data_IF_655179138975
#
_entry.id   IF_655179138975
#
_cell.length_a   1.000
_cell.length_b   1.000
_cell.length_c   1.000
_cell.angle_alpha   90.00
_cell.angle_beta   90.00
_cell.angle_gamma   90.00
#
_symmetry.space_group_name_H-M   'P 1'
#
loop_
_entity.id
_entity.type
_entity.pdbx_description
1 polymer ?
#
# COMPACT_ATOMS: atom_id res chain seq x y z
N UNK A 1 40.04 -16.52 -17.63
CA UNK A 1 39.24 -16.54 -16.24
C UNK A 1 37.92 -16.73 -15.96
N UNK A 2 36.83 -16.07 -17.36
CA UNK A 2 35.66 -16.57 -17.57
C UNK A 2 34.95 -17.79 -17.07
N UNK A 3 35.36 -19.33 -17.50
CA UNK A 3 34.48 -20.43 -17.26
C UNK A 3 35.02 -20.75 -15.92
N UNK A 4 35.48 -20.92 -14.81
CA UNK A 4 35.60 -20.72 -13.59
C UNK A 4 34.65 -20.38 -13.19
N UNK A 5 33.86 -18.67 -13.74
CA UNK A 5 32.30 -18.22 -12.92
C UNK A 5 31.52 -18.73 -13.34
N UNK A 6 31.26 -18.77 -14.43
CA UNK A 6 29.94 -19.90 -15.26
C UNK A 6 29.92 -20.99 -14.09
N UNK A 7 31.04 -21.43 -13.85
CA UNK A 7 30.54 -23.13 -13.42
C UNK A 7 29.94 -23.04 -11.71
N UNK A 8 30.90 -21.83 -11.10
CA UNK A 8 30.49 -21.22 -9.88
C UNK A 8 28.73 -20.87 -9.79
N UNK A 9 28.39 -20.77 -10.87
CA UNK A 9 27.16 -19.87 -10.79
C UNK A 9 25.81 -21.14 -10.91
N UNK A 10 26.45 -22.29 -11.77
CA UNK A 10 25.70 -23.10 -12.14
C UNK A 10 25.48 -24.07 -10.91
N UNK A 11 26.44 -24.25 -10.12
CA UNK A 11 26.60 -24.81 -8.97
C UNK A 11 26.04 -24.49 -7.42
N UNK A 12 25.96 -22.93 -7.27
CA UNK A 12 25.23 -22.08 -6.68
C UNK A 12 24.01 -22.57 -6.93
N UNK A 13 23.21 -22.47 -8.24
CA UNK A 13 22.09 -22.09 -8.73
C UNK A 13 21.32 -23.46 -8.59
N UNK A 14 22.21 -25.02 -8.43
CA UNK A 14 21.78 -26.26 -8.60
C UNK A 14 21.61 -26.32 -6.69
N UNK A 15 22.38 -26.08 -6.15
CA UNK A 15 21.92 -25.98 -4.51
C UNK A 15 21.17 -25.48 -3.67
N UNK A 16 21.10 -24.32 -4.02
CA UNK A 16 19.69 -23.49 -4.17
C UNK A 16 17.97 -24.40 -4.72
N UNK A 17 18.82 -25.15 -5.80
CA UNK A 17 16.95 -25.89 -6.24
C UNK A 17 16.99 -27.35 -5.20
N UNK A 18 17.96 -27.66 -4.97
CA UNK A 18 17.87 -28.86 -3.63
C UNK A 18 17.23 -28.39 -2.32
N UNK A 19 18.00 -27.27 -1.79
CA UNK A 19 17.52 -26.84 -0.81
C UNK A 19 15.63 -26.34 -0.79
N UNK A 20 15.89 -25.84 -1.64
CA UNK A 20 13.87 -26.11 -1.89
C UNK A 20 13.10 -26.97 -1.88
N UNK A 21 13.10 -28.18 -3.11
CA UNK A 21 12.89 -29.17 -3.10
C UNK A 21 12.73 -29.82 -1.68
N UNK A 22 13.99 -29.78 -0.81
CA UNK A 22 13.98 -30.22 0.56
C UNK A 22 13.09 -29.77 1.50
N UNK A 23 12.89 -28.33 1.52
CA UNK A 23 11.71 -28.02 2.28
C UNK A 23 10.43 -28.27 1.89
N UNK A 24 10.23 -28.15 0.71
CA UNK A 24 8.79 -28.54 0.02
C UNK A 24 8.19 -30.04 0.39
N UNK A 25 9.61 -31.21 0.79
CA UNK A 25 9.18 -32.83 1.05
C UNK A 25 8.87 -32.70 2.64
N UNK A 26 9.90 -32.10 3.12
CA UNK A 26 9.48 -31.60 5.13
C UNK A 26 7.92 -31.36 5.24
N UNK A 27 7.54 -30.35 4.35
CA UNK A 27 5.79 -30.17 5.06
C UNK A 27 4.83 -31.00 4.54
N UNK A 28 5.13 -32.19 3.60
CA UNK A 28 4.19 -32.85 2.71
C UNK A 28 4.14 -34.12 4.29
N UNK A 29 4.28 -34.36 4.92
CA UNK A 29 5.18 -35.51 6.00
C UNK A 29 4.61 -35.37 7.73
N UNK A 30 3.82 -34.11 7.47
CA UNK A 30 2.86 -33.69 9.12
C UNK A 30 1.20 -34.21 8.78
N UNK A 31 0.96 -34.20 7.48
CA UNK A 31 -0.49 -34.27 7.94
C UNK A 31 -1.35 -35.53 7.38
N UNK A 32 -0.79 -36.73 8.72
CA UNK A 32 -1.19 -37.92 8.29
C UNK A 32 -1.57 -38.99 9.61
N UNK A 33 -1.87 -38.58 10.50
CA UNK A 33 -2.55 -39.92 11.90
C UNK A 33 -3.50 -39.51 11.72
N UNK A 34 -4.58 -40.85 12.36
CA UNK A 34 -5.83 -40.38 12.93
C UNK A 34 -5.51 -40.61 14.75
N UNK A 35 -5.88 -39.73 15.68
CA UNK A 35 -6.31 -40.27 16.56
C UNK A 35 -7.68 -40.82 16.92
N UNK A 36 -7.81 -42.04 17.66
CA UNK A 36 -8.97 -42.72 18.16
C UNK A 36 -9.48 -41.95 19.49
N UNK A 37 -10.51 -41.38 19.55
CA UNK A 37 -11.21 -41.22 20.70
C UNK A 37 -12.33 -42.32 20.67
N UNK A 38 -12.40 -42.95 22.15
CA UNK A 38 -13.51 -43.56 22.97
C UNK A 38 -14.96 -43.05 22.66
N UNK A 39 -15.86 -44.06 22.19
CA UNK A 39 -17.56 -43.20 22.31
C UNK A 39 -17.80 -43.65 23.61
N UNK A 40 -19.11 -42.74 23.68
CA UNK A 40 -19.75 -42.62 25.08
C UNK A 40 -21.56 -42.37 24.05
N UNK A 41 -22.42 -43.52 23.99
CA UNK A 41 -23.64 -42.84 23.83
C UNK A 41 -24.48 -43.22 24.99
N UNK A 42 -25.66 -42.04 24.05
CA UNK A 42 -26.83 -42.12 24.41
C UNK A 42 -28.12 -41.65 23.59
N UNK A 43 -29.32 -42.17 23.49
CA UNK A 43 -30.43 -41.83 23.59
C UNK A 43 -30.81 -40.86 22.60
N UNK A 44 -31.40 -40.69 21.19
CA UNK A 44 -32.38 -40.03 20.70
C UNK A 44 -33.51 -40.25 20.89
N UNK A 45 -34.68 -39.56 21.29
CA UNK A 45 -35.64 -39.66 20.28
C UNK A 45 -35.94 -38.38 18.68
N UNK A 46 -37.14 -39.22 18.16
CA UNK A 46 -37.29 -38.43 17.10
C UNK A 46 -38.73 -37.58 17.10
N UNK A 47 -38.77 -36.72 15.91
CA UNK A 47 -40.22 -36.28 15.14
C UNK A 47 -39.33 -34.80 15.01
N UNK A 48 -40.25 -34.16 13.69
CA UNK A 48 -41.16 -35.06 12.47
C UNK A 48 -41.27 -34.15 11.06
N UNK A 49 -41.57 -34.81 10.23
CA UNK A 49 -41.65 -34.08 8.58
C UNK A 49 -42.67 -33.88 8.31
N UNK A 50 -42.81 -32.81 7.87
CA UNK A 50 -44.39 -31.86 7.34
C UNK A 50 -43.79 -30.85 6.15
N UNK A 51 -43.74 -30.83 5.06
CA UNK A 51 -44.27 -31.42 4.24
C UNK A 51 -45.44 -30.90 3.61
N UNK A 52 -45.76 -29.54 3.06
CA UNK A 52 -46.55 -29.21 2.13
C UNK A 52 -46.15 -28.47 0.68
N UNK A 53 -46.79 -28.59 -0.30
CA UNK A 53 -46.32 -28.07 -1.67
C UNK A 53 -47.32 -27.47 -2.14
N UNK A 54 -47.66 -26.20 -2.87
CA UNK A 54 -48.61 -25.97 -3.77
C UNK A 54 -48.00 -24.44 -4.83
N UNK A 55 -47.74 -25.07 -6.02
CA UNK A 55 -47.87 -24.51 -7.46
C UNK A 55 -48.89 -24.30 -7.94
N UNK A 56 -49.26 -23.24 -8.48
CA UNK A 56 -50.94 -23.26 -9.02
C UNK A 56 -50.47 -22.18 -10.15
N UNK A 57 -50.53 -22.21 -11.42
CA UNK A 57 -49.83 -21.57 -12.47
C UNK A 57 -51.39 -20.58 -12.88
N UNK A 58 -51.23 -19.37 -13.82
CA UNK A 58 -52.38 -19.28 -14.97
C UNK A 58 -52.69 -17.99 -15.40
N UNK A 59 -52.54 -17.68 -16.81
CA UNK A 59 -52.44 -16.63 -17.69
C UNK A 59 -52.56 -15.27 -17.18
N UNK A 60 -51.40 -14.19 -18.08
CA UNK A 60 -51.85 -13.49 -19.55
C UNK A 60 -52.41 -12.02 -19.77
N UNK A 61 -51.72 -11.19 -19.99
CA UNK A 61 -52.41 -10.21 -20.67
C UNK A 61 -51.53 -9.45 -21.55
N UNK A 62 -51.84 -9.25 -22.99
CA UNK A 62 -51.06 -8.30 -24.29
C UNK A 62 -51.39 -7.60 -24.58
N UNK A 63 -51.54 -6.71 -25.37
CA UNK A 63 -52.23 -5.13 -25.99
C UNK A 63 -52.27 -4.02 -25.53
N UNK A 64 -51.98 -3.03 -25.96
CA UNK A 64 -51.45 -2.99 -27.97
C UNK A 64 -50.76 -1.12 -27.52
N UNK A 65 -49.76 -1.28 -28.12
CA UNK A 65 -48.67 -0.95 -29.17
C UNK A 65 -49.71 0.19 -29.57
N UNK A 66 -48.92 2.10 -29.52
CA UNK A 66 -49.21 3.30 -30.77
C UNK A 66 -47.93 3.85 -31.27
N UNK A 67 -47.53 3.76 -32.82
CA UNK A 67 -46.47 4.46 -32.87
C UNK A 67 -46.54 6.19 -33.64
N UNK A 68 -45.50 6.79 -33.61
CA UNK A 68 -45.41 7.86 -34.03
C UNK A 68 -44.09 7.72 -34.80
N UNK A 69 -43.46 7.84 -36.32
CA UNK A 69 -42.48 7.97 -36.92
C UNK A 69 -42.36 9.38 -37.47
N UNK A 70 -40.51 9.92 -38.29
CA UNK A 70 -40.45 11.24 -38.34
C UNK A 70 -40.53 11.58 -39.78
N UNK A 71 -39.90 12.98 -39.71
CA UNK A 71 -39.73 14.03 -40.47
C UNK A 71 -38.26 14.69 -41.00
N UNK A 72 -38.11 15.17 -42.42
CA UNK A 72 -36.78 15.44 -42.46
C UNK A 72 -36.43 16.71 -43.14
N UNK A 73 -35.83 17.52 -43.99
CA UNK A 73 -33.93 17.33 -44.30
C UNK A 73 -33.26 18.70 -43.96
N UNK A 74 -32.57 19.37 -44.20
CA UNK A 74 -31.50 18.89 -45.86
C UNK A 74 -30.28 19.44 -45.65
N UNK A 75 -29.44 19.88 -46.65
CA UNK A 75 -28.30 19.80 -46.93
C UNK A 75 -27.35 21.24 -46.86
N UNK A 76 -25.86 21.15 -46.20
CA UNK A 76 -24.57 21.59 -46.45
C UNK A 76 -24.91 22.84 -48.41
N UNK A 77 -23.92 23.58 -48.47
CA UNK A 77 -22.61 23.74 -49.05
C UNK A 77 -21.13 24.41 -48.35
N UNK A 78 -20.00 23.98 -48.62
CA UNK A 78 -18.64 24.07 -48.75
C UNK A 78 -18.29 25.34 -49.24
N UNK A 79 -16.96 26.00 -48.70
CA UNK A 79 -16.30 27.14 -49.24
C UNK A 79 -14.82 27.47 -48.65
N UNK A 80 -13.89 27.73 -49.23
CA UNK A 80 -12.10 27.45 -49.81
C UNK A 80 -11.58 28.33 -48.54
N UNK A 81 -10.40 27.73 -48.27
CA UNK A 81 -9.36 28.30 -47.50
C UNK A 81 -8.89 29.64 -48.04
N UNK A 82 -7.86 30.66 -46.92
CA UNK A 82 -6.46 30.92 -47.12
C UNK A 82 -5.54 31.20 -45.81
N UNK A 83 -4.49 31.10 -45.82
CA UNK A 83 -3.14 31.62 -45.24
C UNK A 83 -2.84 32.52 -45.60
N UNK A 84 -2.38 33.90 -44.73
CA UNK A 84 -0.99 33.64 -44.79
C UNK A 84 -0.28 34.87 -43.37
N UNK A 85 0.73 33.88 -42.52
CA UNK A 85 1.74 35.20 -42.16
C UNK A 85 2.45 35.59 -43.10
N UNK A 86 4.12 36.43 -42.91
CA UNK A 86 4.48 37.03 -41.37
C UNK A 86 4.04 38.63 -41.76
N UNK A 87 4.41 39.15 -40.31
CA UNK A 87 5.57 39.94 -40.60
C UNK A 87 6.05 40.27 -38.85
N UNK A 88 6.95 41.33 -38.77
CA UNK A 88 7.54 41.23 -37.54
C UNK A 88 7.68 42.85 -36.95
N UNK A 89 7.39 43.48 -35.93
CA UNK A 89 8.14 44.29 -35.25
C UNK A 89 7.80 44.71 -33.88
N UNK A 90 9.19 45.63 -33.35
CA UNK A 90 9.13 45.87 -31.72
C UNK A 90 8.26 46.33 -30.48
N UNK A 91 8.28 46.08 -29.58
CA UNK A 91 7.95 46.42 -28.60
C UNK A 91 8.02 47.88 -28.24
N UNK A 92 6.99 48.65 -27.55
CA UNK A 92 7.45 49.01 -26.41
C UNK A 92 6.01 49.49 -25.49
N UNK A 93 6.74 48.83 -23.83
CA UNK A 93 5.62 49.89 -22.81
C UNK A 93 4.56 49.09 -22.29
N UNK A 94 4.51 49.43 -20.85
CA UNK A 94 3.89 48.37 -20.02
C UNK A 94 3.11 49.34 -19.05
N UNK A 95 1.18 49.49 -19.32
CA UNK A 95 1.16 50.02 -17.83
C UNK A 95 0.71 48.55 -17.20
N UNK A 96 0.73 49.06 -15.43
CA UNK A 96 -0.09 47.90 -14.77
C UNK A 96 -1.44 47.64 -14.71
N UNK A 97 -2.19 46.22 -14.85
CA UNK A 97 -3.61 46.48 -14.67
C UNK A 97 -3.83 45.14 -13.50
N UNK A 98 -3.88 45.21 -12.09
CA UNK A 98 -4.20 44.43 -11.29
C UNK A 98 -4.84 43.19 -11.86
N UNK A 99 -4.93 42.29 -11.96
CA UNK A 99 -6.01 41.14 -11.84
C UNK A 99 -6.02 39.85 -10.95
N UNK A 100 -7.25 39.74 -9.79
CA UNK A 100 -7.46 38.33 -9.47
C UNK A 100 -6.56 36.78 -9.11
N UNK A 101 -6.71 36.40 -8.25
CA UNK A 101 -6.44 35.29 -7.71
C UNK A 101 -6.32 33.53 -8.20
N UNK A 102 -5.88 33.07 -9.32
CA UNK A 102 -6.04 32.01 -10.21
C UNK A 102 -5.29 30.75 -9.31
N UNK A 103 -5.75 29.85 -8.47
CA UNK A 103 -5.60 29.22 -7.96
C UNK A 103 -5.34 28.24 -8.90
N UNK A 104 -3.65 28.33 -8.64
CA UNK A 104 -2.43 27.07 -8.96
C UNK A 104 -2.14 26.11 -8.28
N UNK A 105 -2.96 24.83 -8.92
CA UNK A 105 -2.61 23.47 -8.88
C UNK A 105 -1.44 23.43 -8.84
N UNK A 106 -0.47 23.42 -8.39
CA UNK A 106 1.10 22.73 -8.08
C UNK A 106 1.05 21.12 -8.43
N UNK A 107 0.90 20.62 -9.24
CA UNK A 107 1.34 18.93 -9.82
C UNK A 107 2.65 18.81 -9.20
N UNK A 108 2.36 18.02 -8.23
CA UNK A 108 3.80 17.02 -7.39
C UNK A 108 4.86 17.04 -8.99
N UNK A 109 5.62 17.56 -8.69
CA UNK A 109 6.74 17.42 -9.97
C UNK A 109 6.92 16.00 -10.38
N UNK A 110 7.32 15.28 -11.41
CA UNK A 110 7.75 13.63 -11.78
C UNK A 110 9.14 13.74 -11.29
N UNK A 111 9.98 14.58 -10.53
CA UNK A 111 11.10 14.34 -9.90
C UNK A 111 11.05 13.75 -8.33
N UNK A 112 9.99 14.59 -7.92
CA UNK A 112 9.52 14.45 -6.78
C UNK A 112 8.48 12.62 -6.49
N UNK A 113 8.45 12.42 -7.67
CA UNK A 113 7.16 10.92 -7.55
C UNK A 113 8.30 9.67 -8.07
N UNK A 114 9.13 9.59 -9.19
CA UNK A 114 9.76 9.32 -9.30
C UNK A 114 11.25 8.09 -8.93
N UNK A 115 11.46 8.55 -7.57
CA UNK A 115 12.26 7.72 -6.87
C UNK A 115 11.25 6.36 -6.48
N UNK A 116 12.44 4.91 -5.91
CA UNK A 116 11.58 4.13 -5.48
C UNK A 116 11.64 4.22 -4.13
N UNK A 117 10.22 5.21 -4.06
CA UNK A 117 9.44 4.54 -2.18
C UNK A 117 9.42 3.00 -2.03
N UNK A 118 10.01 2.93 -0.98
CA UNK A 118 10.30 1.80 -0.38
C UNK A 118 8.76 0.56 -0.20
N UNK A 119 8.05 0.31 -1.22
CA UNK A 119 7.54 -0.90 -1.44
C UNK A 119 7.08 -1.70 -0.60
N UNK A 120 8.43 -1.89 0.19
CA UNK A 120 8.57 -3.18 1.05
C UNK A 120 8.77 -2.77 2.56
N UNK A 121 7.73 -1.73 2.52
CA UNK A 121 6.85 -1.52 3.97
C UNK A 121 5.56 -2.44 3.88
N UNK A 122 5.45 -3.22 2.77
CA UNK A 122 4.97 -4.89 3.04
C UNK A 122 5.50 -5.43 3.71
N UNK A 123 5.78 -5.24 5.22
CA UNK A 123 6.18 -6.73 5.93
C UNK A 123 5.34 -7.33 5.59
N UNK A 124 5.30 -8.80 4.78
CA UNK A 124 4.56 -10.04 4.71
C UNK A 124 4.03 -10.12 6.02
N UNK A 125 2.36 -9.70 5.66
CA UNK A 125 1.09 -10.09 6.45
C UNK A 125 0.60 -11.38 7.45
N UNK A 126 1.71 -10.97 8.60
CA UNK A 126 1.41 -12.31 9.21
C UNK A 126 0.00 -11.84 10.27
N UNK A 127 -0.69 -13.16 9.55
CA UNK A 127 -2.38 -13.28 10.11
C UNK A 127 -2.37 -13.17 11.37
N UNK A 128 -3.46 -12.10 12.35
CA UNK A 128 -3.15 -11.77 13.90
C UNK A 128 -3.85 -13.17 13.89
N UNK A 129 -2.96 -13.73 14.66
CA UNK A 129 -3.04 -15.17 15.72
C UNK A 129 -3.74 -14.89 16.55
N UNK A 130 -4.85 -15.68 17.48
CA UNK A 130 -5.03 -15.39 19.07
C UNK A 130 -3.91 -15.14 19.84
N UNK A 131 -4.38 -14.24 20.70
CA UNK A 131 -3.23 -14.45 21.77
C UNK A 131 -2.70 -15.65 23.06
N UNK A 132 -1.53 -15.90 23.12
CA UNK A 132 -1.43 -16.68 23.66
C UNK A 132 -0.79 -16.34 25.35
N UNK A 133 -1.80 -16.95 26.24
CA UNK A 133 -2.07 -16.56 27.28
C UNK A 133 -0.62 -16.89 28.04
N UNK A 134 0.32 -16.13 28.71
CA UNK A 134 1.69 -16.56 29.80
C UNK A 134 1.68 -15.83 31.17
N UNK A 135 1.43 -16.85 31.96
CA UNK A 135 1.87 -16.28 33.12
C UNK A 135 3.17 -15.77 33.35
N UNK A 136 3.19 -14.19 34.10
CA UNK A 136 3.96 -13.82 34.73
C UNK A 136 5.32 -14.92 35.89
N UNK A 137 6.88 -14.96 35.59
CA UNK A 137 7.48 -15.58 36.68
C UNK A 137 8.73 -15.00 36.98
N UNK A 138 9.22 -15.11 38.14
CA UNK A 138 10.33 -14.66 38.64
C UNK A 138 10.87 -12.93 38.43
N UNK A 139 10.63 -12.29 39.43
CA UNK A 139 11.74 -10.97 39.27
C UNK A 139 13.11 -11.11 39.57
N UNK A 140 14.29 -10.12 38.77
CA UNK A 140 15.28 -10.35 39.13
C UNK A 140 15.39 -9.31 40.09
N UNK A 141 17.09 -9.90 41.08
CA UNK A 141 17.08 -9.14 42.01
C UNK A 141 17.88 -7.61 41.52
N UNK A 142 17.87 -6.21 42.82
CA UNK A 142 18.66 -5.09 42.43
C UNK A 142 20.24 -5.30 42.70
N UNK A 143 21.14 -4.87 41.57
CA UNK A 143 22.42 -4.58 42.02
C UNK A 143 22.54 -3.24 43.50
N UNK A 144 24.01 -3.10 43.77
CA UNK A 144 24.03 -2.43 44.72
C UNK A 144 24.73 -1.25 44.15
N UNK A 145 24.59 0.40 45.11
CA UNK A 145 25.08 1.62 44.91
C UNK A 145 26.67 1.23 44.57
N UNK A 146 26.96 1.91 43.59
CA UNK A 146 28.28 2.26 43.10
C UNK A 146 28.17 3.75 42.68
N UNK A 147 29.39 4.24 42.67
CA UNK A 147 30.03 5.84 42.43
C UNK A 147 28.70 6.47 40.73
N UNK A 148 28.28 7.79 41.39
CA UNK A 148 27.83 8.21 40.06
C UNK A 148 28.81 9.05 39.05
N UNK A 149 28.84 9.10 37.75
CA UNK A 149 29.60 9.68 37.21
C UNK A 149 29.44 10.68 36.65
N UNK A 150 30.35 11.49 35.99
CA UNK A 150 30.23 12.96 35.79
C UNK A 150 29.06 12.75 34.35
N UNK A 151 28.53 14.02 33.88
CA UNK A 151 27.24 13.92 32.95
C UNK A 151 27.81 13.70 32.03
N UNK A 152 28.45 12.29 31.12
CA UNK A 152 28.84 11.57 30.18
C UNK A 152 27.90 12.56 28.78
N UNK A 153 28.42 13.02 27.70
CA UNK A 153 27.48 12.76 26.58
C UNK A 153 26.77 11.41 26.05
N UNK A 154 25.43 11.82 26.27
CA UNK A 154 24.15 10.58 25.79
C UNK A 154 25.23 9.60 25.03
N UNK A 155 25.63 8.29 24.89
CA UNK A 155 26.31 7.29 24.62
C UNK A 155 25.32 7.08 23.12
N UNK A 156 26.04 7.49 22.05
CA UNK A 156 25.03 7.42 21.03
C UNK A 156 24.65 5.68 20.64
N UNK A 157 23.50 5.38 20.23
CA UNK A 157 23.72 3.81 20.33
C UNK A 157 23.98 3.53 18.77
N UNK A 158 24.27 1.74 18.54
CA UNK A 158 24.95 1.45 17.52
C UNK A 158 23.85 1.56 16.27
N UNK A 159 22.58 2.26 16.32
CA UNK A 159 21.89 2.58 15.78
C UNK A 159 21.77 3.97 14.88
N UNK A 160 22.44 4.98 16.25
CA UNK A 160 22.68 6.65 15.77
C UNK A 160 24.34 6.09 14.91
N UNK A 161 24.87 5.39 14.92
CA UNK A 161 26.42 5.40 14.39
C UNK A 161 26.11 4.91 12.82
N UNK A 162 25.12 3.94 12.56
CA UNK A 162 24.42 3.11 11.33
C UNK A 162 23.97 4.02 10.16
N UNK A 163 23.54 4.78 11.64
CA UNK A 163 22.24 5.89 10.67
C UNK A 163 22.85 7.70 10.29
N UNK A 164 23.85 7.80 11.28
CA UNK A 164 25.07 8.57 10.80
C UNK A 164 23.85 9.91 11.34
N UNK A 165 23.25 9.97 12.57
CA UNK A 165 21.97 10.75 13.04
C UNK A 165 23.14 11.96 14.10
N UNK A 166 22.30 12.92 13.70
CA UNK A 166 22.48 14.58 13.83
C UNK A 166 22.57 14.54 15.53
N UNK A 167 23.05 15.97 16.16
CA UNK A 167 22.48 15.86 17.38
C UNK A 167 21.02 16.23 18.07
N UNK A 168 20.35 15.31 18.83
CA UNK A 168 19.21 15.22 19.39
C UNK A 168 19.17 15.33 20.44
N UNK A 169 17.38 15.80 21.05
CA UNK A 169 17.21 15.00 22.54
C UNK A 169 16.30 14.03 22.23
N UNK A 170 17.70 13.06 23.48
CA UNK A 170 16.49 11.61 23.55
C UNK A 170 15.34 12.17 24.10
N UNK A 171 13.94 10.81 23.99
CA UNK A 171 12.68 10.82 24.65
C UNK A 171 12.73 10.22 25.35
N UNK A 172 13.50 9.16 25.49
CA UNK A 172 13.87 7.75 26.43
C UNK A 172 12.29 6.98 26.29
N UNK A 173 11.93 6.83 25.02
CA UNK A 173 10.97 5.81 24.24
C UNK A 173 11.88 5.51 23.62
N UNK A 174 11.74 3.73 24.35
CA UNK A 174 12.49 2.98 23.33
C UNK A 174 12.15 2.11 22.94
N UNK A 175 12.01 1.90 21.41
CA UNK A 175 11.20 1.56 20.07
C UNK A 175 12.50 0.09 19.60
N UNK A 176 11.75 -1.19 19.23
CA UNK A 176 12.31 -2.50 19.12
C UNK A 176 12.53 -2.58 17.26
N UNK A 177 13.33 -2.32 16.67
CA UNK A 177 13.19 -2.40 15.29
C UNK A 177 14.17 -3.67 14.59
N UNK A 178 13.22 -3.74 13.31
CA UNK A 178 14.53 -4.83 12.11
C UNK A 178 14.82 -3.60 10.70
N UNK A 179 16.26 -3.54 10.57
CA UNK A 179 17.14 -3.07 9.67
C UNK A 179 18.30 -3.75 9.15
N UNK A 180 17.54 -3.58 7.86
CA UNK A 180 18.99 -4.39 6.94
C UNK A 180 19.16 -6.14 7.70
N UNK A 181 18.19 -6.63 8.63
CA UNK A 181 18.23 -8.02 8.93
C UNK A 181 18.76 -7.88 10.47
N UNK A 182 19.34 -7.01 10.84
CA UNK A 182 19.93 -6.50 12.27
C UNK A 182 18.61 -5.81 13.30
N UNK A 183 18.64 -6.78 14.41
CA UNK A 183 17.75 -5.82 15.11
C UNK A 183 18.19 -4.88 16.06
N UNK A 184 17.38 -3.94 16.56
CA UNK A 184 18.08 -2.72 17.09
C UNK A 184 16.97 -2.24 18.29
N UNK A 185 17.50 -1.88 19.36
CA UNK A 185 16.42 -1.07 20.59
C UNK A 185 17.35 0.37 20.81
N UNK A 186 16.65 1.38 20.46
CA UNK A 186 16.73 2.46 19.96
C UNK A 186 16.02 3.90 20.53
N UNK A 187 16.25 5.04 20.63
CA UNK A 187 15.41 6.34 20.96
C UNK A 187 14.27 5.87 19.86
N UNK A 188 12.82 6.53 20.13
CA UNK A 188 12.24 7.03 19.23
C UNK A 188 12.81 8.31 18.43
N UNK A 189 13.55 9.06 18.78
CA UNK A 189 13.87 10.24 18.05
C UNK A 189 14.83 9.84 16.68
N UNK A 190 15.96 8.73 17.35
CA UNK A 190 16.35 7.91 16.24
C UNK A 190 15.59 7.45 15.02
N UNK A 191 15.20 6.32 15.81
CA UNK A 191 13.71 5.50 15.33
C UNK A 191 13.44 5.80 14.09
N UNK A 192 12.42 7.17 14.59
CA UNK A 192 11.65 7.83 13.88
C UNK A 192 11.77 8.80 13.16
N UNK A 193 13.19 9.55 13.20
CA UNK A 193 13.83 10.37 12.42
C UNK A 193 14.50 9.73 11.03
N UNK A 194 15.09 8.43 11.03
CA UNK A 194 15.43 7.13 10.19
C UNK A 194 14.04 6.96 9.44
N UNK A 195 13.05 6.73 9.74
CA UNK A 195 12.01 6.19 8.80
C UNK A 195 11.45 7.67 8.59
N UNK A 196 11.12 8.80 9.21
CA UNK A 196 10.48 10.08 8.38
C UNK A 196 11.55 10.72 7.30
N UNK A 197 12.52 10.64 7.21
CA UNK A 197 12.97 10.92 6.30
C UNK A 197 13.38 9.82 4.84
N UNK A 198 13.06 8.62 5.19
CA UNK A 198 13.11 8.00 3.98
C UNK A 198 11.60 7.97 3.33
N UNK A 199 11.07 8.31 4.24
CA UNK A 199 9.28 7.68 3.80
C UNK A 199 8.99 9.43 2.92
N UNK A 200 8.83 10.37 3.93
CA UNK A 200 8.25 11.35 3.35
C UNK A 200 8.99 12.38 2.54
N UNK A 201 9.92 12.25 1.92
CA UNK A 201 10.96 12.97 0.57
C UNK A 201 11.22 12.17 -0.64
N UNK A 202 11.09 10.71 -0.53
CA UNK A 202 10.78 10.20 -1.90
C UNK A 202 11.96 9.70 -1.80
N UNK A 203 12.87 9.52 -0.79
CA UNK A 203 14.16 8.81 -0.49
C UNK A 203 15.15 9.80 -0.86
N UNK A 204 15.00 11.06 -0.78
CA UNK A 204 15.98 12.36 -1.44
C UNK A 204 16.44 12.37 -0.24
N UNK A 205 18.03 12.88 -0.45
CA UNK A 205 18.84 13.66 0.97
C UNK A 205 18.97 15.12 0.38
N UNK A 206 17.90 15.66 0.56
CA UNK A 206 17.32 16.71 0.72
C UNK A 206 16.61 17.74 1.83
N UNK A 207 16.85 18.40 2.58
CA UNK A 207 16.43 19.49 4.06
C UNK A 207 15.16 19.39 3.21
N UNK A 208 14.25 19.37 4.55
CA UNK A 208 12.69 19.31 4.52
C UNK A 208 12.05 20.81 4.15
N UNK A 209 10.85 20.77 3.49
CA UNK A 209 10.10 21.96 2.87
C UNK A 209 9.33 22.32 4.29
N UNK A 210 9.57 23.52 4.65
CA UNK A 210 9.01 23.96 6.10
C UNK A 210 7.10 24.27 5.76
N UNK A 211 6.98 24.02 4.46
CA UNK A 211 5.31 23.64 4.08
C UNK A 211 4.62 22.95 4.08
N UNK A 212 5.14 21.78 5.00
CA UNK A 212 5.05 20.54 4.95
C UNK A 212 5.20 19.66 6.16
N UNK A 213 5.78 21.10 7.21
CA UNK A 213 5.96 20.23 8.79
C UNK A 213 5.53 19.79 9.49
N UNK A 214 3.91 19.66 9.26
CA UNK A 214 2.63 18.97 9.75
C UNK A 214 2.69 17.33 9.51
N UNK A 215 3.09 17.52 8.00
CA UNK A 215 3.21 16.01 7.26
C UNK A 215 4.14 15.37 7.81
N UNK A 216 5.68 16.08 7.88
CA UNK A 216 6.55 15.09 8.65
C UNK A 216 6.38 14.62 10.32
N UNK A 217 5.43 15.64 10.79
CA UNK A 217 5.34 14.89 12.30
C UNK A 217 3.90 13.98 11.74
N UNK A 218 2.93 14.50 10.95
CA UNK A 218 1.79 13.53 11.08
C UNK A 218 2.78 11.82 10.81
N UNK A 219 3.63 11.52 9.58
CA UNK A 219 4.37 10.26 9.24
C UNK A 219 5.40 9.77 10.81
N UNK A 220 6.18 10.74 11.18
CA UNK A 220 6.88 10.26 12.43
C UNK A 220 5.61 9.60 13.10
N UNK A 221 4.35 10.00 13.90
CA UNK A 221 3.61 9.91 14.78
C UNK A 221 2.89 8.65 14.02
N UNK A 222 2.69 8.43 13.03
CA UNK A 222 2.25 7.23 12.40
C UNK A 222 2.95 5.92 12.41
N UNK A 223 4.24 6.43 12.04
CA UNK A 223 5.82 5.32 12.70
C UNK A 223 6.14 4.75 13.81
N UNK A 224 5.67 5.63 14.65
CA UNK A 224 5.75 5.76 15.67
C UNK A 224 4.15 4.35 16.39
N UNK A 225 3.20 4.58 15.99
CA UNK A 225 1.95 3.69 16.17
C UNK A 225 2.17 2.69 15.55
N UNK A 226 2.65 2.45 14.18
CA UNK A 226 2.88 1.30 13.44
C UNK A 226 4.08 0.48 14.43
N UNK A 227 5.33 1.14 14.68
CA UNK A 227 6.36 0.11 15.52
C UNK A 227 5.76 -0.17 17.37
N UNK A 228 5.32 0.55 17.64
CA UNK A 228 4.36 0.32 19.15
C UNK A 228 3.77 -0.69 18.79
N UNK A 229 2.48 -0.69 18.09
CA UNK A 229 1.53 -1.68 17.94
C UNK A 229 2.16 -3.16 17.27
N UNK A 230 3.35 -3.40 17.19
CA UNK A 230 4.23 -4.82 16.64
C UNK A 230 4.76 -5.01 17.86
N UNK A 231 5.65 -3.84 18.80
CA UNK A 231 6.57 -3.88 19.64
C UNK A 231 5.51 -4.62 20.77
N UNK A 232 4.31 -4.12 21.02
CA UNK A 232 3.07 -5.04 22.04
C UNK A 232 2.64 -5.80 22.25
N UNK A 233 3.07 -6.92 20.89
CA UNK A 233 2.75 -8.22 20.44
C UNK A 233 4.23 -9.02 20.11
N UNK A 234 5.49 -8.09 20.76
CA UNK A 234 6.84 -8.76 21.25
C UNK A 234 7.32 -8.96 19.88
N UNK A 235 7.18 -7.96 18.95
CA UNK A 235 8.03 -8.54 17.47
C UNK A 235 7.97 -7.02 17.34
N UNK A 236 10.19 -7.17 16.62
CA UNK A 236 10.28 -5.96 15.89
C UNK A 236 10.20 -5.92 14.54
N UNK A 237 9.19 -4.59 13.84
CA UNK A 237 8.95 -4.77 12.25
C UNK A 237 9.60 -4.51 11.66
N UNK A 238 10.05 -5.14 10.57
CA UNK A 238 11.17 -4.27 9.55
C UNK A 238 10.59 -3.17 9.14
N UNK A 239 11.52 -2.13 9.27
CA UNK A 239 11.23 -1.08 8.89
C UNK A 239 12.64 0.02 7.77
N UNK A 240 12.47 0.79 6.89
CA UNK A 240 13.30 1.84 6.28
C UNK A 240 14.24 2.87 6.57
N UNK A 241 15.27 2.91 6.84
CA UNK A 241 15.86 3.71 7.41
C UNK A 241 16.82 4.65 6.53
N UNK A 242 16.93 5.90 6.81
CA UNK A 242 17.81 6.84 6.03
C UNK A 242 18.73 8.03 6.80
N UNK A 243 19.73 8.44 6.66
CA UNK A 243 20.55 9.76 7.76
C UNK A 243 19.55 10.68 7.12
N UNK A 244 18.59 10.73 8.56
CA UNK A 244 17.79 11.85 8.60
C UNK A 244 18.39 13.51 8.47
N UNK A 245 18.32 14.30 7.85
CA UNK A 245 18.45 15.53 7.99
C UNK A 245 18.10 16.12 9.35
N UNK A 246 18.75 17.52 10.12
CA UNK A 246 18.70 18.09 11.54
C UNK A 246 17.10 18.78 11.32
N UNK A 247 16.66 19.28 10.22
CA UNK A 247 15.39 19.71 10.35
C UNK A 247 13.88 18.59 10.09
N UNK A 248 14.07 17.26 10.00
CA UNK A 248 13.81 16.08 10.40
C UNK A 248 14.01 15.86 11.76
N UNK A 249 14.99 15.85 11.66
CA UNK A 249 14.99 15.33 13.52
C UNK A 249 14.18 16.34 14.86
N UNK A 250 13.96 17.61 13.86
CA UNK A 250 13.74 18.79 14.65
C UNK A 250 11.67 18.32 14.64
N UNK A 251 11.67 18.09 13.82
CA UNK A 251 10.02 17.94 13.42
C UNK A 251 9.58 16.79 14.29
N UNK A 252 10.66 15.43 14.37
CA UNK A 252 10.27 14.21 14.99
C UNK A 252 10.57 14.55 16.79
N UNK A 253 11.45 15.23 16.79
CA UNK A 253 11.27 15.44 18.52
C UNK A 253 10.30 16.64 19.40
N UNK A 254 9.59 16.98 18.49
CA UNK A 254 8.32 17.32 18.73
C UNK A 254 6.93 16.82 19.24
N UNK A 255 7.23 15.69 18.24
CA UNK A 255 6.02 14.82 18.52
C UNK A 255 6.41 12.71 19.15
N UNK A 256 7.94 12.79 19.34
CA UNK A 256 8.34 11.37 19.62
C UNK A 256 7.64 10.62 20.80
N UNK A 257 7.05 11.47 21.79
CA UNK A 257 6.20 11.28 22.25
C UNK A 257 4.63 10.85 21.94
N UNK A 258 4.34 11.18 20.71
CA UNK A 258 3.23 10.92 20.88
C UNK A 258 2.49 9.80 19.36
N UNK A 259 1.28 8.97 19.77
CA UNK A 259 0.85 7.95 19.13
C UNK A 259 -0.93 8.23 18.68
N UNK A 260 -1.15 7.39 17.29
CA UNK A 260 -2.24 7.06 17.19
C UNK A 260 -3.29 6.09 18.43
N UNK A 261 -4.13 6.06 18.28
CA UNK A 261 -4.82 5.59 19.68
C UNK A 261 -6.30 4.85 19.24
N UNK A 262 -6.50 3.63 19.18
CA UNK A 262 -8.09 2.97 18.83
C UNK A 262 -8.30 2.07 20.62
N UNK A 263 -9.76 2.12 21.09
CA UNK A 263 -9.82 1.70 22.41
C UNK A 263 -8.60 1.36 23.20
N UNK A 264 -8.00 2.71 23.14
CA UNK A 264 -6.63 2.87 24.12
C UNK A 264 -5.67 2.14 24.19
N UNK A 265 -5.42 1.61 22.78
CA UNK A 265 -3.88 0.71 21.81
C UNK A 265 -3.79 1.11 21.16
N UNK A 266 -2.43 1.70 21.01
CA UNK A 266 -1.92 2.17 19.22
C UNK A 266 -1.98 1.59 18.35
N UNK A 267 -2.94 2.15 16.91
CA UNK A 267 -3.02 1.31 15.95
C UNK A 267 -2.25 0.86 15.27
N UNK A 268 -2.18 0.35 14.07
CA UNK A 268 -1.69 -0.24 13.28
C UNK A 268 -1.58 0.92 12.21
N UNK A 269 -1.26 2.08 11.79
CA UNK A 269 -1.08 2.97 11.41
C UNK A 269 -0.17 2.92 10.05
N UNK A 270 -0.40 1.99 9.27
CA UNK A 270 -0.34 1.64 7.59
C UNK A 270 -0.71 2.96 6.43
N UNK A 271 0.47 3.22 6.15
CA UNK A 271 0.92 4.43 5.47
C UNK A 271 1.10 4.35 3.92
N UNK A 272 0.80 4.79 2.68
CA UNK A 272 1.36 4.48 1.70
C UNK A 272 1.68 5.59 0.43
N UNK A 273 2.78 6.34 -0.36
CA UNK A 273 3.22 7.31 -1.37
C UNK A 273 1.87 8.02 -1.67
N UNK A 274 1.07 7.90 -2.31
CA UNK A 274 -0.28 8.26 -2.97
C UNK A 274 -1.25 7.19 -2.99
N UNK A 275 -2.66 7.78 -2.81
CA UNK A 275 -3.96 7.08 -2.46
C UNK A 275 -4.40 7.26 -3.70
N UNK A 276 -3.90 8.47 -4.44
CA UNK A 276 -5.08 8.53 -5.72
C UNK A 276 -6.28 9.04 -5.74
N UNK A 277 -6.89 10.02 -5.12
CA UNK A 277 -7.98 10.83 -4.63
C UNK A 277 -8.49 10.29 -3.56
N UNK A 278 -8.08 8.94 -2.95
CA UNK A 278 -9.19 8.63 -2.06
C UNK A 278 -8.35 7.16 -1.55
N UNK A 279 -8.36 7.20 -0.08
CA UNK A 279 -7.73 5.91 0.51
C UNK A 279 -8.93 4.47 0.00
N UNK A 280 -8.38 3.01 0.37
CA UNK A 280 -9.09 2.07 0.60
C UNK A 280 -8.72 1.15 1.79
N UNK A 281 -10.19 0.69 1.80
CA UNK A 281 -10.56 -0.14 3.16
C UNK A 281 -9.58 -1.67 3.20
N UNK A 282 -9.56 -1.78 4.46
CA UNK A 282 -8.07 -3.14 4.62
C UNK A 282 -8.84 -4.35 4.18
N UNK A 283 -10.08 -4.52 3.92
CA UNK A 283 -10.37 -5.33 3.62
C UNK A 283 -10.53 -5.82 1.95
N UNK A 284 -10.10 -5.09 1.40
CA UNK A 284 -9.92 -4.97 -0.37
C UNK A 284 -8.18 -5.27 -0.31
N UNK A 285 -7.33 -5.14 0.53
CA UNK A 285 -5.84 -4.77 0.32
C UNK A 285 -5.25 -6.29 1.18
N UNK A 286 -5.63 -6.47 2.32
CA UNK A 286 -5.26 -7.76 3.27
C UNK A 286 -6.66 -8.35 3.31
N UNK A 287 -7.74 -8.30 3.43
CA UNK A 287 -8.60 -9.10 4.02
C UNK A 287 -8.68 -8.67 5.61
N UNK A 288 -10.31 -8.56 5.75
CA UNK A 288 -10.45 -8.28 7.34
C UNK A 288 -10.83 -7.12 7.34
N UNK A 289 -11.58 -6.02 8.02
CA UNK A 289 -12.37 -4.67 8.18
C UNK A 289 -11.81 -4.37 9.48
N UNK A 290 -10.69 -3.39 9.32
CA UNK A 290 -10.19 -2.78 10.41
C UNK A 290 -10.77 -1.47 10.39
N UNK A 291 -11.97 -0.87 11.38
CA UNK A 291 -12.63 0.09 11.45
C UNK A 291 -12.29 1.76 11.32
N UNK A 292 -11.07 1.83 11.76
CA UNK A 292 -10.05 3.09 11.36
C UNK A 292 -9.47 2.70 10.12
N UNK A 293 -9.24 2.11 9.46
CA UNK A 293 -8.32 1.95 8.01
C UNK A 293 -9.28 1.70 6.90
N UNK A 294 -10.39 2.38 7.15
CA UNK A 294 -11.48 2.97 6.07
C UNK A 294 -11.23 3.77 4.50
N UNK A 295 -11.85 4.06 3.94
CA UNK A 295 -11.65 5.21 2.89
C UNK A 295 -12.05 5.87 3.12
N UNK A 296 -11.41 7.12 2.77
CA UNK A 296 -11.42 8.18 3.16
C UNK A 296 -10.69 9.46 1.55
N UNK A 297 -11.47 10.55 1.38
CA UNK A 297 -11.01 11.52 0.82
C UNK A 297 -9.72 11.88 0.87
N UNK A 298 -8.59 11.56 -0.17
CA UNK A 298 -7.11 12.30 -0.64
C UNK A 298 -7.35 13.43 -1.70
N UNK A 299 -7.69 14.38 -0.59
CA UNK A 299 -7.93 15.56 -2.13
C UNK A 299 -6.98 16.15 -2.87
N UNK A 300 -5.99 16.16 -2.24
CA UNK A 300 -4.76 16.86 -2.85
C UNK A 300 -3.00 15.43 -3.74
N UNK A 301 -4.15 14.61 -3.87
CA UNK A 301 -3.29 13.37 -4.03
C UNK A 301 -3.43 12.52 -5.47
N UNK A 302 -2.80 12.87 -6.61
CA UNK A 302 -2.74 12.84 -7.80
C UNK A 302 -1.85 12.13 -8.56
N UNK A 303 -1.14 10.69 -7.94
CA UNK A 303 -0.72 10.08 -8.93
C UNK A 303 -1.44 8.85 -9.81
N UNK A 304 -1.05 9.28 -11.40
CA UNK A 304 -1.42 8.32 -12.32
C UNK A 304 -0.01 7.56 -13.14
N UNK A 305 -0.32 6.17 -13.03
CA UNK A 305 0.84 5.42 -13.80
C UNK A 305 0.27 4.75 -14.59
N UNK A 306 0.99 4.43 -15.98
CA UNK A 306 0.59 2.99 -16.77
C UNK A 306 1.78 2.50 -16.75
N UNK A 307 1.52 1.01 -17.25
CA UNK A 307 2.69 0.05 -17.82
C UNK A 307 1.92 -1.22 -19.05
N UNK A 308 2.87 -0.78 -19.79
CA UNK A 308 2.40 -1.90 -21.22
C UNK A 308 3.07 -3.01 -20.70
N UNK A 309 2.66 -4.09 -22.08
CA UNK A 309 3.69 -5.27 -21.91
C UNK A 309 2.76 -6.39 -23.55
N UNK A 310 3.91 -7.05 -24.49
CA UNK A 310 3.04 -7.98 -24.99
C UNK A 310 2.21 -8.79 -24.42
N UNK A 311 1.27 -9.55 -25.34
CA UNK A 311 1.08 -10.89 -24.79
C UNK A 311 1.69 -11.75 -24.63
N UNK A 312 2.43 -12.07 -25.43
CA UNK A 312 3.83 -12.81 -24.84
C UNK A 312 4.41 -12.77 -23.72
N UNK A 313 5.03 -11.50 -23.18
CA UNK A 313 5.60 -11.11 -22.00
C UNK A 313 4.71 -11.45 -21.06
N UNK A 314 3.04 -11.20 -21.14
CA UNK A 314 2.31 -11.53 -19.87
C UNK A 314 2.13 -12.66 -19.84
N UNK A 315 1.91 -13.38 -21.33
CA UNK A 315 1.56 -14.97 -20.68
C UNK A 315 2.89 -15.54 -19.97
N UNK A 316 4.23 -15.60 -20.01
CA UNK A 316 5.71 -16.20 -19.70
C UNK A 316 5.48 -15.29 -18.19
N UNK A 317 4.78 -13.95 -17.74
CA UNK A 317 4.82 -13.96 -16.57
C UNK A 317 4.04 -14.44 -15.84
N UNK A 318 2.48 -14.79 -16.76
CA UNK A 318 1.52 -15.68 -15.93
C UNK A 318 1.47 -16.93 -15.60
N UNK A 319 2.02 -17.96 -16.58
CA UNK A 319 2.87 -19.24 -16.53
C UNK A 319 4.03 -19.12 -15.69
N UNK A 320 4.96 -18.64 -15.66
CA UNK A 320 5.57 -18.64 -14.39
C UNK A 320 5.24 -18.88 -13.14
N UNK A 321 4.22 -18.00 -12.76
CA UNK A 321 3.41 -18.27 -11.55
C UNK A 321 2.05 -19.42 -11.24
N UNK A 322 1.49 -19.64 -12.19
CA UNK A 322 0.86 -20.70 -12.45
C UNK A 322 0.91 -21.35 -13.90
N UNK A 323 1.03 -22.88 -13.77
CA UNK A 323 1.74 -23.38 -15.11
C UNK A 323 -0.12 -24.13 -15.71
N UNK A 324 -0.98 -23.87 -15.19
CA UNK A 324 -2.16 -25.02 -15.04
C UNK A 324 -3.10 -23.62 -16.01
N UNK A 325 -2.75 -22.64 -15.92
CA UNK A 325 -3.78 -21.77 -17.01
C UNK A 325 -3.68 -21.91 -18.39
N UNK A 326 -5.42 -21.88 -18.90
CA UNK A 326 -4.90 -21.68 -20.35
C UNK A 326 -4.94 -20.13 -20.65
N UNK A 327 -3.75 -20.03 -21.39
CA UNK A 327 -3.85 -19.04 -22.02
C UNK A 327 -3.64 -19.41 -23.69
N UNK A 328 -3.79 -20.38 -23.81
CA UNK A 328 -4.24 -20.62 -25.11
C UNK A 328 -4.92 -20.15 -26.10
N UNK A 329 -6.23 -19.38 -25.88
CA UNK A 329 -7.13 -18.96 -26.81
C UNK A 329 -6.35 -17.69 -27.04
N UNK A 330 -7.78 -16.52 -27.52
CA UNK A 330 -7.13 -14.81 -27.47
C UNK A 330 -6.82 -14.70 -26.16
N UNK A 331 -5.82 -13.19 -26.59
CA UNK A 331 -5.42 -12.42 -25.24
C UNK A 331 -6.47 -11.87 -24.83
N UNK A 332 -7.20 -11.36 -25.49
CA UNK A 332 -8.17 -10.45 -24.71
C UNK A 332 -8.99 -11.17 -23.56
N UNK A 333 -9.26 -12.45 -23.73
CA UNK A 333 -9.99 -13.27 -23.07
C UNK A 333 -9.17 -13.38 -21.13
N UNK A 334 -7.87 -13.23 -21.24
CA UNK A 334 -7.08 -14.20 -20.45
C UNK A 334 -6.88 -12.90 -19.11
N UNK A 335 -7.41 -12.16 -19.08
CA UNK A 335 -7.58 -11.03 -17.95
C UNK A 335 -9.04 -10.26 -17.79
N UNK A 336 -9.45 -11.04 -16.91
CA UNK A 336 -11.12 -10.49 -16.69
C UNK A 336 -11.33 -9.49 -15.27
N UNK A 337 -11.58 -8.06 -15.11
CA UNK A 337 -12.21 -7.12 -14.06
C UNK A 337 -13.65 -8.12 -13.89
N UNK A 338 -13.70 -8.69 -12.88
CA UNK A 338 -15.11 -9.64 -12.37
C UNK A 338 -15.64 -8.65 -11.27
N UNK A 339 -15.18 -7.13 -10.63
CA UNK A 339 -15.85 -6.65 -9.67
C UNK A 339 -14.90 -5.60 -9.43
N UNK A 340 -14.98 -4.48 -9.32
CA UNK A 340 -14.30 -2.67 -9.11
C UNK A 340 -14.97 -2.71 -7.91
N UNK A 341 -14.17 -1.79 -7.10
CA UNK A 341 -15.01 -1.38 -5.89
C UNK A 341 -15.85 0.54 -6.72
N UNK A 342 -16.06 1.29 -5.85
CA UNK A 342 -16.56 3.14 -5.87
C UNK A 342 -15.50 3.73 -5.71
N UNK A 343 -14.25 2.88 -4.42
CA UNK A 343 -12.84 3.46 -4.71
C UNK A 343 -11.91 3.35 -5.64
N UNK A 344 -12.32 2.73 -6.70
CA UNK A 344 -11.50 2.05 -7.84
C UNK A 344 -10.89 1.03 -7.76
N UNK A 345 -10.79 0.39 -6.58
CA UNK A 345 -10.14 -0.78 -6.31
C UNK A 345 -10.70 -2.16 -7.38
N UNK A 346 -9.94 -3.21 -7.83
CA UNK A 346 -10.04 -4.00 -8.45
C UNK A 346 -10.52 -5.36 -7.08
N UNK A 347 -11.65 -5.15 -6.98
CA UNK A 347 -11.71 -6.18 -5.71
C UNK A 347 -11.55 -7.76 -6.18
N UNK A 348 -12.04 -7.84 -7.78
CA UNK A 348 -11.88 -9.45 -7.94
C UNK A 348 -10.81 -9.68 -9.66
N UNK A 349 -10.23 -9.93 -9.83
CA UNK A 349 -9.85 -10.46 -11.15
C UNK A 349 -9.51 -12.32 -11.23
N UNK A 350 -10.34 -12.21 -12.71
CA UNK A 350 -9.84 -13.61 -12.96
C UNK A 350 -8.66 -13.53 -13.90
N UNK A 351 -8.10 -14.59 -14.36
CA UNK A 351 -6.95 -15.02 -14.67
C UNK A 351 -6.99 -15.99 -15.67
N UNK A 352 -6.56 -16.70 -16.85
CA UNK A 352 -7.06 -17.30 -17.27
C UNK A 352 -7.95 -17.46 -18.62
N UNK A 353 -8.14 -18.13 -19.36
CA UNK A 353 -9.00 -18.65 -20.49
C UNK A 353 -10.13 -19.25 -19.53
N UNK A 354 -10.87 -19.69 -20.85
CA UNK A 354 -12.29 -21.19 -20.53
C UNK A 354 -11.67 -22.40 -20.48
N UNK A 355 -10.28 -22.85 -20.76
CA UNK A 355 -10.16 -24.34 -20.40
C UNK A 355 -9.35 -24.08 -18.67
N UNK A 356 -8.83 -22.98 -18.02
CA UNK A 356 -8.49 -23.13 -17.15
C UNK A 356 -7.72 -21.79 -16.55
N UNK A 357 -8.79 -21.20 -15.57
CA UNK A 357 -8.80 -19.90 -14.82
C UNK A 357 -8.48 -20.00 -13.16
N UNK A 358 -7.76 -18.87 -12.68
CA UNK A 358 -8.37 -18.38 -11.12
C UNK A 358 -8.51 -17.02 -10.69
N UNK A 359 -9.65 -17.19 -9.92
CA UNK A 359 -10.18 -15.80 -9.24
C UNK A 359 -9.07 -15.37 -8.25
N UNK A 360 -8.50 -13.99 -8.61
CA UNK A 360 -7.87 -13.65 -7.14
C UNK A 360 -8.60 -11.97 -6.50
N UNK A 361 -8.08 -11.44 -5.59
CA UNK A 361 -7.77 -9.87 -5.28
C UNK A 361 -7.13 -9.02 -6.55
N UNK A 362 -7.14 -8.06 -6.93
CA UNK A 362 -6.36 -7.78 -7.54
C UNK A 362 -4.98 -6.97 -6.81
N UNK A 363 -5.21 -6.88 -5.57
CA UNK A 363 -3.66 -6.56 -4.81
C UNK A 363 -3.04 -7.72 -4.85
N UNK A 364 -3.84 -8.92 -4.69
CA UNK A 364 -2.58 -9.94 -4.42
C UNK A 364 -2.37 -10.47 -6.36
N UNK A 365 -3.32 -10.18 -7.43
CA UNK A 365 -2.28 -10.56 -8.98
C UNK A 365 -1.43 -8.87 -8.73
N UNK A 366 -1.34 -7.74 -8.47
CA UNK A 366 -0.70 -7.08 -8.31
C UNK A 366 0.91 -7.34 -7.69
N UNK A 367 0.62 -7.63 -6.17
CA UNK A 367 1.97 -7.64 -5.26
C UNK A 367 2.58 -9.52 -6.16
N UNK A 368 1.39 -10.45 -6.28
CA UNK A 368 1.96 -11.95 -6.03
C UNK A 368 2.75 -12.13 -7.52
N UNK A 369 1.87 -11.59 -8.97
CA UNK A 369 1.34 -12.25 -10.24
C UNK A 369 2.36 -11.30 -11.19
N UNK A 370 1.97 -10.30 -11.16
CA UNK A 370 3.06 -9.03 -11.74
C UNK A 370 2.86 -7.63 -11.12
N UNK A 371 3.97 -7.19 -10.15
CA UNK A 371 4.23 -6.16 -9.41
C UNK A 371 4.71 -4.70 -9.98
N UNK A 372 4.41 -4.72 -11.59
CA UNK A 372 4.52 -3.37 -11.89
C UNK A 372 3.76 -2.58 -12.14
N UNK A 373 2.48 -2.76 -11.30
CA UNK A 373 1.29 -2.13 -10.90
C UNK A 373 1.81 -1.33 -9.88
N UNK A 374 1.44 0.01 -9.79
CA UNK A 374 1.55 1.14 -9.08
C UNK A 374 0.79 0.80 -7.40
N UNK A 375 -0.45 0.57 -7.29
CA UNK A 375 -1.47 0.52 -6.81
C UNK A 375 -2.78 -0.72 -7.18
N UNK A 376 -3.54 -1.21 -6.03
CA UNK A 376 -4.52 -1.95 -5.91
C UNK A 376 -5.88 -1.32 -7.30
N UNK A 377 -5.47 0.03 -7.23
CA UNK A 377 -6.48 0.40 -8.36
C UNK A 377 -6.07 0.45 -9.40
N UNK A 378 -6.45 -0.10 -10.35
CA UNK A 378 -6.37 0.01 -12.08
C UNK A 378 -6.83 -0.57 -12.69
N UNK A 379 -7.20 -0.12 -14.07
CA UNK A 379 -7.71 -0.83 -15.39
C UNK A 379 -6.54 -1.69 -15.88
N UNK A 380 -7.58 -2.11 -17.02
CA UNK A 380 -6.55 -3.07 -17.83
C UNK A 380 -7.78 -2.76 -19.30
N UNK A 381 -6.10 -2.80 -20.09
CA UNK A 381 -6.97 -2.87 -21.96
C UNK A 381 -6.07 -4.37 -22.54
N UNK A 382 -6.58 -4.22 -23.57
CA UNK A 382 -5.30 -5.00 -24.55
C UNK A 382 -5.98 -4.58 -25.83
N UNK A 383 -5.81 -3.72 -27.13
CA UNK A 383 -5.25 -3.51 -28.19
C UNK A 383 -4.68 -5.11 -28.91
N UNK A 384 -5.67 -5.93 -29.82
CA UNK A 384 -4.97 -6.37 -30.58
C UNK A 384 -4.62 -6.06 -31.83
N UNK A 385 -4.53 -4.66 -32.10
CA UNK A 385 -3.80 -4.50 -33.30
C UNK A 385 -2.37 -3.98 -33.28
N UNK A 386 -2.30 -3.75 -31.83
CA UNK A 386 -0.56 -3.70 -31.00
C UNK A 386 -0.01 -4.81 -30.44
N UNK A 387 -0.78 -5.69 -30.44
CA UNK A 387 -0.77 -6.70 -29.41
C UNK A 387 -0.54 -6.38 -27.94
N UNK A 388 -0.71 -5.33 -27.59
CA UNK A 388 0.04 -4.72 -26.35
C UNK A 388 -1.46 -4.21 -25.01
N UNK A 389 -1.40 -5.54 -23.97
CA UNK A 389 -1.85 -5.03 -22.81
C UNK A 389 -1.43 -3.64 -22.02
N UNK A 390 -2.11 -2.71 -21.93
CA UNK A 390 -1.68 -1.70 -20.61
C UNK A 390 -2.67 -1.80 -19.79
N UNK A 391 -2.09 -1.83 -18.45
CA UNK A 391 -2.29 -1.37 -17.40
C UNK A 391 -2.14 0.21 -17.04
N UNK A 392 -3.56 0.84 -16.41
CA UNK A 392 -3.55 1.82 -15.81
C UNK A 392 -3.69 2.29 -14.70
N UNK A 393 -3.47 2.60 -13.05
CA UNK A 393 -3.26 2.55 -12.49
C UNK A 393 -3.06 4.06 -11.43
N UNK A 394 -3.83 4.24 -10.02
CA UNK A 394 -4.06 5.23 -9.55
C UNK A 394 -3.90 5.57 -8.47
N UNK A 395 -2.98 6.32 -8.32
CA UNK A 395 -1.99 5.72 -6.66
C UNK A 395 -0.89 4.95 -6.67
N UNK A 396 0.07 5.05 -5.69
CA UNK A 396 1.09 3.95 -5.16
C UNK A 396 1.53 3.70 -3.99
N UNK A 397 1.65 2.15 -3.85
CA UNK A 397 1.45 1.72 -2.49
C UNK A 397 -0.10 0.76 -2.20
N UNK A 398 0.01 0.27 -1.39
CA UNK A 398 -1.24 0.10 -0.54
C UNK A 398 -2.95 0.58 -0.47
N UNK A 399 -2.39 2.34 -0.58
CA UNK A 399 -3.41 3.36 -0.63
C UNK A 399 -4.62 2.94 0.68
N UNK A 400 -3.74 2.30 1.63
CA UNK A 400 -4.99 1.94 3.07
C UNK A 400 -4.65 2.68 4.14
N UNK A 401 -4.76 3.44 4.84
CA UNK A 401 -4.39 4.74 5.90
C UNK A 401 -3.79 5.56 5.85
N UNK A 402 -2.64 6.62 6.02
CA UNK A 402 -2.48 7.45 5.49
C UNK A 402 -1.67 7.64 4.47
N UNK A 403 -2.36 8.88 2.85
CA UNK A 403 -1.38 8.99 2.23
C UNK A 403 -0.38 9.90 2.53
N UNK A 404 0.76 9.83 1.76
CA UNK A 404 2.37 10.85 2.15
C UNK A 404 1.74 11.99 1.39
N UNK A 405 1.54 12.02 0.19
CA UNK A 405 1.41 13.05 -0.46
C UNK A 405 0.00 13.76 -0.16
N UNK A 406 -1.24 12.84 -0.10
CA UNK A 406 -2.21 13.76 0.58
C UNK A 406 -2.40 14.10 1.77
N UNK A 407 -1.29 13.75 2.29
CA UNK A 407 -0.45 14.80 3.84
C UNK A 407 -0.05 15.90 4.13
N UNK A 408 0.96 15.51 2.69
CA UNK A 408 1.85 17.26 2.59
C UNK A 408 0.56 18.22 1.51
N UNK A 409 -0.06 17.85 1.20
CA UNK A 409 -1.47 18.77 0.53
C UNK A 409 -2.25 19.40 1.72
N UNK A 410 -2.77 18.46 2.38
CA UNK A 410 -3.40 19.01 3.98
C UNK A 410 -2.85 19.88 4.43
N UNK A 411 -1.45 19.61 4.88
CA UNK A 411 -0.83 20.71 5.65
C UNK A 411 -0.61 22.03 4.82
N UNK A 412 -0.17 21.98 3.57
CA UNK A 412 0.47 22.58 2.38
C UNK A 412 -1.06 24.04 2.22
N UNK A 413 -2.39 22.80 1.76
CA UNK A 413 -3.17 23.90 1.26
C UNK A 413 -4.57 24.01 2.14
N UNK A 414 -4.50 23.40 3.18
CA UNK A 414 -5.95 23.53 4.55
C UNK A 414 -5.16 24.19 5.47
N UNK A 415 -3.53 23.78 5.75
CA UNK A 415 -2.91 24.36 6.82
C UNK A 415 -3.26 23.35 7.96
N UNK A 416 -3.73 22.24 8.05
CA UNK A 416 -3.85 21.14 8.61
C UNK A 416 -3.04 21.12 9.59
N UNK A 417 -2.57 20.75 10.63
CA UNK A 417 -1.48 20.28 11.75
C UNK A 417 -1.77 18.72 11.89
N UNK A 418 -0.86 17.72 12.24
CA UNK A 418 -0.74 16.30 12.53
C UNK A 418 -1.95 16.07 13.09
N UNK A 419 -2.38 16.32 13.52
CA UNK A 419 -3.21 15.63 14.74
C UNK A 419 -4.80 15.55 13.46
N UNK A 420 -5.31 16.40 12.54
CA UNK A 420 -6.44 16.72 11.41
C UNK A 420 -5.54 15.66 10.49
N UNK A 421 -4.59 15.83 9.67
CA UNK A 421 -3.96 14.49 8.90
C UNK A 421 -4.24 13.22 9.57
N UNK A 422 -3.56 13.14 11.01
CA UNK A 422 -4.12 11.89 11.23
C UNK A 422 -5.01 11.35 12.10
N UNK A 423 -6.15 11.96 12.06
CA UNK A 423 -7.33 11.57 12.97
C UNK A 423 -8.48 11.26 11.19
N UNK A 424 -8.19 12.18 10.31
CA UNK A 424 -9.10 11.97 8.69
C UNK A 424 -8.52 10.62 8.62
N UNK A 425 -7.26 10.50 8.35
CA UNK A 425 -6.80 8.94 7.39
C UNK A 425 -7.33 7.90 8.33
N UNK A 426 -6.84 8.24 9.33
CA UNK A 426 -7.04 7.05 10.69
C UNK A 426 -8.92 7.32 11.23
N UNK A 427 -9.82 7.11 10.72
CA UNK A 427 -10.92 7.89 11.11
C UNK A 427 -11.68 6.82 12.55
N UNK A 428 -12.44 7.96 13.37
CA UNK A 428 -12.42 7.00 14.45
C UNK A 428 -11.19 7.39 15.76
N UNK A 429 -10.39 7.50 15.27
CA UNK A 429 -8.91 7.15 16.41
C UNK A 429 -8.93 8.97 17.38
N UNK A 430 -7.91 8.51 18.18
CA UNK A 430 -7.50 9.94 18.77
C UNK A 430 -5.92 10.11 19.03
N UNK A 431 -5.51 11.03 18.89
CA UNK A 431 -3.81 11.03 19.01
C UNK A 431 -3.48 11.87 20.52
N UNK A 432 -2.39 11.12 21.02
CA UNK A 432 -1.95 11.22 22.37
C UNK A 432 -0.55 11.19 22.51
#
# INVERSE_FOLDING_TARGET
MLQKKTIFALVALALALVVFVAGCLFWVTQLGRPVHGQGVSFSTPESEVSSAVSETEVSSALEAVQEVEPVSQKEEPVSQAEEPEPEVVATPENPVVVQEDNTVTETFTEEQLNHETSADNTGTAIQPQPPVEFTPSSTPSAPSTGSQPEPSTPQRSALDEAIQMPDYTPSGIMLYVTWKGTQYYADAVTVLSGITQAEIVGGVAGAPDSRYAEAYKAQAVAAHSYVAYYNNQGTAPTVYLQVPHSQTVRYVEQVAGQMVYSGGSPIMAVYSASAGGHTVGSQYVWGGTVSYLTGVESKYDEDNSTVSVTSAQLRETLLSKNSSLDLSGDPSTWLTVVSTGDDGVVHRLRIGGSGGNVTVYGNTFRESWFSRIRSPKFTISYDAASDTFTFSARGYGHCVGMSQVGAMGYARYEGWNYVQILTHYYTGTTVS
#
